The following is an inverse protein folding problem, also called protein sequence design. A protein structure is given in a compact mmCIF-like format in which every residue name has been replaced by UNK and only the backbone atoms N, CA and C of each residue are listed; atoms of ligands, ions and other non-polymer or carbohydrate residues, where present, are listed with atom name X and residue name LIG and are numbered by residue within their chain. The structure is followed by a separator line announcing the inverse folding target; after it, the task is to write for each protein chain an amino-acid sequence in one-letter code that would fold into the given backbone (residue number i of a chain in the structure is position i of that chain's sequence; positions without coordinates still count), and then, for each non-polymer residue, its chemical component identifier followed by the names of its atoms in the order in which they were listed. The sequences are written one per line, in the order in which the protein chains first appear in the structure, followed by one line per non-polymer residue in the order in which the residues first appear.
data_IF_679175671745
#
_entry.id   IF_679175671745
#
_cell.length_a   1.000
_cell.length_b   1.000
_cell.length_c   1.000
_cell.angle_alpha   90.00
_cell.angle_beta   90.00
_cell.angle_gamma   90.00
#
_symmetry.space_group_name_H-M   'P 1'
#
loop_
_entity.id
_entity.type
_entity.pdbx_description
1 polymer ?
#
# COMPACT_ATOMS: atom_id res chain seq x y z
N UNK A 1 -2.85 -37.17 2.32
CA UNK A 1 -3.05 -36.67 2.43
C UNK A 1 -3.40 -35.92 2.53
N UNK A 2 -2.89 -36.19 2.84
CA UNK A 2 -3.37 -35.22 2.88
C UNK A 2 -3.80 -34.48 3.01
N UNK A 3 -3.30 -34.80 3.26
CA UNK A 3 -3.49 -33.53 2.66
C UNK A 3 -3.14 -33.22 2.76
N UNK A 4 -2.97 -32.76 3.18
CA UNK A 4 -2.80 -31.71 2.25
C UNK A 4 -2.31 -31.14 1.74
N UNK A 5 -2.15 -32.48 1.81
CA UNK A 5 -2.12 -31.15 0.66
C UNK A 5 -2.55 -31.51 0.16
N UNK A 6 -1.76 -32.55 -0.98
CA UNK A 6 -2.64 -30.89 -1.52
C UNK A 6 -2.95 -29.63 -0.74
N UNK A 7 -2.13 -29.89 0.19
CA UNK A 7 -2.36 -28.81 1.37
C UNK A 7 -1.78 -27.21 0.32
N UNK A 8 -0.65 -27.63 -0.35
CA UNK A 8 -0.21 -26.57 -0.91
C UNK A 8 -1.07 -25.81 -1.71
N UNK A 9 -2.11 -26.33 -2.60
CA UNK A 9 -3.14 -25.54 -3.36
C UNK A 9 -4.18 -25.24 -2.59
N UNK A 10 -4.61 -25.99 -1.45
CA UNK A 10 -5.84 -25.68 -0.22
C UNK A 10 -5.49 -24.11 0.51
N UNK A 11 -4.15 -24.36 0.81
CA UNK A 11 -3.58 -22.72 1.74
C UNK A 11 -3.34 -21.62 0.36
N UNK A 12 -3.03 -21.96 -0.61
CA UNK A 12 -3.13 -20.70 -1.30
C UNK A 12 -4.69 -20.79 -1.78
N UNK A 13 -5.46 -21.36 -2.14
CA UNK A 13 -6.75 -20.83 -1.78
C UNK A 13 -7.46 -20.00 -0.93
N UNK A 14 -7.01 -20.61 0.78
CA UNK A 14 -7.47 -20.15 1.78
C UNK A 14 -6.59 -18.38 1.49
N UNK A 15 -5.16 -18.36 1.39
CA UNK A 15 -4.59 -17.13 1.18
C UNK A 15 -5.39 -16.43 0.89
N UNK A 16 -5.86 -16.44 -0.55
CA UNK A 16 -6.20 -15.97 -1.43
C UNK A 16 -7.68 -15.43 -0.85
N UNK A 17 -8.59 -16.44 -0.45
CA UNK A 17 -9.55 -15.86 0.16
C UNK A 17 -9.49 -15.02 1.10
N UNK A 18 -8.36 -15.23 2.13
CA UNK A 18 -7.98 -13.90 3.42
C UNK A 18 -8.06 -12.45 3.15
N UNK A 19 -7.18 -12.76 1.33
CA UNK A 19 -6.98 -11.69 0.63
C UNK A 19 -6.05 -10.60 1.53
N UNK A 20 -4.95 -10.19 0.19
CA UNK A 20 -3.71 -9.06 1.01
C UNK A 20 -4.77 -7.92 1.52
N UNK A 21 -4.56 -7.14 2.47
CA UNK A 21 -4.65 -6.21 3.34
C UNK A 21 -4.26 -5.12 2.97
N UNK A 22 -4.78 -4.03 2.33
CA UNK A 22 -4.01 -2.55 1.03
C UNK A 22 -4.34 -1.63 1.73
N UNK A 23 -3.77 -0.71 2.85
CA UNK A 23 -4.04 0.25 3.34
C UNK A 23 -4.00 1.84 2.83
N UNK A 24 -5.38 2.25 2.50
CA UNK A 24 -4.89 3.70 1.65
C UNK A 24 -5.05 4.43 2.46
N UNK A 25 -4.09 5.53 2.08
CA UNK A 25 -4.28 7.02 3.07
C UNK A 25 -4.48 8.11 2.28
N UNK A 26 -5.39 8.45 1.86
CA UNK A 26 -5.87 9.51 1.33
C UNK A 26 -6.95 10.33 1.75
N UNK A 27 -7.14 11.48 1.55
CA UNK A 27 -8.12 11.86 1.97
C UNK A 27 -9.06 12.70 0.73
N UNK A 28 -8.48 12.67 -0.73
CA UNK A 28 -9.36 13.18 -1.37
C UNK A 28 -10.17 12.02 -1.81
N UNK A 29 -11.94 12.21 -1.79
CA UNK A 29 -12.21 10.90 -1.93
C UNK A 29 -12.50 10.30 -3.40
N UNK A 30 -12.11 11.23 -4.61
CA UNK A 30 -11.77 10.66 -6.23
C UNK A 30 -10.35 9.51 -6.48
N UNK A 31 -9.58 9.88 -5.64
CA UNK A 31 -8.28 8.91 -5.57
C UNK A 31 -8.43 7.89 -4.00
N UNK A 32 -9.48 7.63 -3.32
CA UNK A 32 -9.73 6.39 -2.80
C UNK A 32 -10.84 5.55 -3.40
N UNK A 33 -11.68 6.66 -4.84
CA UNK A 33 -12.20 5.45 -5.04
C UNK A 33 -11.23 4.93 -6.55
N UNK A 34 -10.58 5.41 -7.05
CA UNK A 34 -9.49 5.03 -8.03
C UNK A 34 -8.87 3.76 -7.67
N UNK A 35 -8.61 3.77 -6.40
CA UNK A 35 -7.65 2.72 -5.93
C UNK A 35 -8.98 1.53 -5.63
N UNK A 36 -9.53 1.69 -4.63
CA UNK A 36 -10.75 0.61 -4.48
C UNK A 36 -11.27 0.20 -6.01
N UNK A 37 -11.71 1.33 -7.00
CA UNK A 37 -11.45 0.40 -8.19
C UNK A 37 -10.96 -0.43 -8.89
N UNK A 38 -9.64 -0.52 -8.19
CA UNK A 38 -8.26 -0.72 -9.19
C UNK A 38 -8.01 -1.93 -8.20
N UNK A 39 -8.41 -2.23 -7.30
CA UNK A 39 -7.96 -3.54 -6.01
C UNK A 39 -9.31 -3.80 -5.87
N UNK A 40 -9.80 -4.85 -5.85
CA UNK A 40 -10.81 -5.44 -6.20
C UNK A 40 -10.55 -6.63 -5.29
N UNK A 41 -12.09 -7.13 -4.41
CA UNK A 41 -11.99 -8.17 -4.38
C UNK A 41 -12.46 -9.63 -5.21
N UNK A 42 -11.78 -10.99 -4.79
CA UNK A 42 -11.44 -11.15 -3.67
C UNK A 42 -9.63 -11.15 -3.44
N UNK A 43 -9.30 -10.66 -4.14
CA UNK A 43 -7.58 -10.89 -3.82
C UNK A 43 -7.30 -9.26 -3.29
N UNK A 44 -8.30 -8.51 -2.93
CA UNK A 44 -7.41 -7.40 -2.29
C UNK A 44 -9.30 -6.82 -1.10
N UNK A 45 -8.61 -6.39 0.19
CA UNK A 45 -8.91 -6.22 1.14
C UNK A 45 -8.58 -4.37 1.21
N UNK A 46 -9.39 -3.56 1.32
CA UNK A 46 -9.23 -2.28 1.75
C UNK A 46 -9.24 -1.89 2.67
N UNK A 47 -8.10 -1.06 3.33
CA UNK A 47 -8.57 -0.52 4.98
C UNK A 47 -8.43 0.72 4.29
N UNK A 48 -9.17 2.01 4.58
CA UNK A 48 -9.07 3.63 4.30
C UNK A 48 -8.60 4.21 5.35
N UNK A 49 -7.64 5.06 5.65
CA UNK A 49 -6.98 6.08 6.84
C UNK A 49 -7.03 7.38 6.11
N UNK A 50 -7.23 8.44 6.63
CA UNK A 50 -7.11 9.86 6.09
C UNK A 50 -6.57 10.76 7.27
N UNK A 51 -5.83 10.31 8.44
CA UNK A 51 -5.24 11.21 9.12
C UNK A 51 -3.83 11.03 9.08
N UNK A 52 -2.98 11.45 8.78
CA UNK A 52 -1.63 11.43 8.55
C UNK A 52 -0.88 11.34 9.97
N UNK A 53 -1.07 11.82 11.08
CA UNK A 53 -0.57 12.36 12.30
C UNK A 53 -1.20 10.60 13.32
N UNK A 54 -2.12 9.78 12.71
CA UNK A 54 -1.94 8.65 13.35
C UNK A 54 -1.52 7.55 12.37
N UNK A 55 -1.14 7.84 10.95
CA UNK A 55 -0.64 7.01 10.12
C UNK A 55 -0.10 5.56 11.00
N UNK A 56 0.69 5.68 11.72
CA UNK A 56 1.78 4.96 12.24
C UNK A 56 1.06 4.03 12.68
N UNK A 57 0.09 4.83 13.84
CA UNK A 57 -0.14 3.72 14.88
C UNK A 57 -1.14 2.86 14.27
N UNK A 58 -1.75 3.21 12.89
CA UNK A 58 -2.98 2.77 12.32
C UNK A 58 -2.23 1.41 10.93
N UNK A 59 -0.94 1.73 11.26
CA UNK A 59 -0.10 0.72 10.23
C UNK A 59 0.33 -0.19 11.32
N UNK A 60 0.94 0.12 12.10
CA UNK A 60 0.92 -0.79 13.28
C UNK A 60 0.10 -1.74 13.97
N UNK A 61 -1.33 -1.29 13.88
CA UNK A 61 -2.60 -2.09 14.39
C UNK A 61 -3.00 -3.08 13.55
N UNK A 62 -3.26 -2.55 11.74
CA UNK A 62 -3.36 -3.61 11.22
C UNK A 62 -2.70 -4.36 10.11
N UNK A 63 -1.35 -3.84 10.50
CA UNK A 63 -0.23 -4.60 9.49
C UNK A 63 -0.41 -5.10 8.35
N UNK A 64 -1.07 -3.88 7.24
CA UNK A 64 -1.48 -4.54 5.82
C UNK A 64 -0.23 -4.86 5.57
N UNK A 65 -0.46 -5.41 4.32
CA UNK A 65 0.74 -6.05 3.02
C UNK A 65 1.78 -5.12 2.55
N UNK A 66 0.52 -3.89 1.94
CA UNK A 66 1.37 -2.64 1.63
C UNK A 66 0.18 -1.40 1.46
N UNK A 67 0.39 -0.49 1.53
CA UNK A 67 0.06 0.94 2.17
C UNK A 67 -0.26 1.65 0.39
N UNK A 68 -0.76 2.32 -0.18
CA UNK A 68 -1.11 3.12 -0.87
C UNK A 68 -1.32 4.32 -0.50
N UNK A 69 -0.20 5.45 -0.67
CA UNK A 69 -0.20 6.99 0.06
C UNK A 69 -0.03 7.99 -1.26
N UNK A 70 -1.36 8.43 -1.30
CA UNK A 70 -2.00 9.98 -1.78
C UNK A 70 -0.89 10.83 -1.56
N UNK A 71 0.31 11.61 -2.59
CA UNK A 71 1.10 12.51 -2.18
C UNK A 71 0.37 13.67 -1.19
N UNK A 72 -0.76 14.08 -2.00
CA UNK A 72 -2.02 15.02 -1.27
C UNK A 72 -2.51 14.67 -0.13
N UNK A 73 -1.86 14.40 0.98
CA UNK A 73 -2.87 14.16 2.42
C UNK A 73 -2.56 15.18 3.37
N UNK A 74 -3.77 15.48 3.36
CA UNK A 74 -4.21 16.77 4.87
C UNK A 74 -2.59 17.11 4.89
N UNK A 75 -2.40 18.08 6.03
CA UNK A 75 -1.22 18.73 6.05
C UNK A 75 0.32 18.18 6.54
N UNK A 76 0.27 16.99 6.20
CA UNK A 76 1.71 16.49 6.92
C UNK A 76 2.10 15.83 5.19
N UNK A 77 1.60 15.49 4.04
CA UNK A 77 1.91 15.24 2.87
C UNK A 77 2.33 13.70 2.35
N UNK A 78 1.95 12.94 1.65
CA UNK A 78 2.13 11.90 1.62
C UNK A 78 3.43 11.23 1.60
N UNK A 79 4.39 12.11 1.12
CA UNK A 79 5.79 11.85 0.75
C UNK A 79 6.84 11.57 1.97
N UNK A 80 6.13 12.56 3.39
CA UNK A 80 6.68 12.91 4.58
C UNK A 80 5.72 11.39 5.30
N UNK A 81 4.61 10.98 5.15
CA UNK A 81 4.34 9.68 5.82
C UNK A 81 5.23 8.45 5.48
N UNK A 82 5.61 8.45 4.22
CA UNK A 82 6.10 7.26 3.60
C UNK A 82 7.21 7.23 4.10
N UNK A 83 8.65 8.45 4.56
CA UNK A 83 9.39 8.55 5.09
C UNK A 83 9.39 8.43 6.40
N UNK A 84 8.26 8.77 7.04
CA UNK A 84 8.28 8.39 8.74
C UNK A 84 8.06 7.02 9.10
N UNK A 85 7.14 6.24 8.14
CA UNK A 85 7.24 4.65 8.55
C UNK A 85 8.33 3.89 7.89
N UNK A 86 9.02 4.31 7.14
CA UNK A 86 9.83 3.98 6.62
C UNK A 86 11.39 3.94 7.83
N UNK A 87 11.47 5.36 8.19
CA UNK A 87 12.61 5.41 9.05
C UNK A 87 12.12 4.65 10.43
N UNK A 88 11.07 4.73 11.03
CA UNK A 88 10.37 4.00 12.22
C UNK A 88 10.02 2.62 12.05
N UNK A 89 10.22 1.82 11.24
CA UNK A 89 10.81 0.75 10.73
C UNK A 89 12.03 0.40 10.73
N UNK A 90 12.93 1.15 10.45
CA UNK A 90 14.38 0.69 10.89
C UNK A 90 14.95 1.26 11.86
N UNK A 91 14.54 2.07 12.73
CA UNK A 91 14.72 2.38 14.13
C UNK A 91 14.53 0.87 15.13
N UNK A 92 13.29 0.55 14.64
CA UNK A 92 12.99 -0.65 15.61
C UNK A 92 13.42 -1.83 14.75
N UNK A 93 14.17 -2.14 13.74
CA UNK A 93 14.39 -3.63 13.52
C UNK A 93 13.49 -4.05 12.80
N UNK A 94 12.42 -3.51 12.49
CA UNK A 94 11.33 -4.48 11.78
C UNK A 94 11.07 -3.84 10.15
N UNK A 95 11.09 -4.95 9.95
CA UNK A 95 10.67 -5.03 8.24
C UNK A 95 9.47 -4.32 7.73
N UNK A 96 10.34 -3.04 6.75
CA UNK A 96 9.31 -2.16 6.58
C UNK A 96 8.01 -2.63 5.56
N UNK A 97 6.82 -2.13 6.12
CA UNK A 97 5.73 -2.39 4.95
C UNK A 97 6.10 -1.69 3.56
N UNK A 98 5.49 -2.41 2.56
CA UNK A 98 6.11 -1.79 1.23
C UNK A 98 5.19 -0.91 0.94
N UNK A 99 5.75 1.05 0.04
CA UNK A 99 4.53 1.77 0.08
C UNK A 99 4.34 1.98 -1.78
N UNK A 100 3.00 1.98 -2.07
CA UNK A 100 3.14 2.49 -3.07
C UNK A 100 2.28 4.12 -2.96
N UNK A 101 3.42 5.04 -3.98
CA UNK A 101 2.57 6.38 -3.38
C UNK A 101 2.27 7.21 -5.10
N UNK A 102 1.02 7.86 -4.46
CA UNK A 102 0.38 8.55 -6.00
C UNK A 102 1.01 9.73 -5.75
N UNK A 103 1.56 10.29 -7.25
CA UNK A 103 2.29 11.18 -7.70
C UNK A 103 1.72 12.39 -8.31
N UNK A 104 1.57 13.45 -8.29
CA UNK A 104 0.97 14.58 -9.29
C UNK A 104 1.70 14.84 -10.06
N UNK A 105 3.42 14.48 -9.79
CA UNK A 105 3.49 15.16 -11.09
C UNK A 105 5.46 13.59 -11.77
N UNK A 106 5.70 13.43 -12.59
CA UNK A 106 6.70 12.64 -12.31
C UNK A 106 8.20 13.03 -12.02
N UNK A 107 7.85 14.19 -12.37
CA UNK A 107 9.30 14.67 -11.65
C UNK A 107 9.80 14.64 -10.21
N UNK A 108 8.22 14.43 -9.57
CA UNK A 108 8.40 13.75 -8.23
C UNK A 108 8.88 11.94 -7.98
N UNK A 109 9.16 11.93 -8.99
CA UNK A 109 9.66 10.15 -8.65
C UNK A 109 10.76 9.96 -8.02
N UNK A 110 11.80 10.60 -8.06
CA UNK A 110 13.38 10.91 -7.88
C UNK A 110 12.99 11.29 -6.08
N UNK A 111 12.03 11.91 -5.38
CA UNK A 111 12.13 11.96 -4.21
C UNK A 111 11.16 10.57 -3.76
N UNK A 112 10.33 10.27 -4.33
CA UNK A 112 9.56 9.28 -3.67
C UNK A 112 10.77 8.06 -3.60
N UNK A 113 11.79 7.38 -4.68
CA UNK A 113 12.84 7.02 -4.50
C UNK A 113 13.80 7.02 -2.90
N UNK A 114 13.81 8.21 -2.90
CA UNK A 114 14.33 8.77 -1.52
C UNK A 114 14.12 8.25 -0.54
N UNK A 115 12.24 8.13 -0.50
CA UNK A 115 11.81 8.65 0.82
C UNK A 115 11.69 6.46 1.16
N UNK A 116 12.11 6.10 0.06
CA UNK A 116 11.81 4.39 0.55
C UNK A 116 10.77 3.30 0.08
N UNK A 117 10.10 4.86 -1.08
CA UNK A 117 8.94 3.35 -1.30
C UNK A 117 9.00 2.47 -2.22
N UNK A 118 8.36 1.09 -2.08
CA UNK A 118 8.43 0.44 -3.05
C UNK A 118 8.15 0.58 -4.73
N UNK A 119 7.04 1.69 -4.96
CA UNK A 119 7.02 1.82 -6.02
C UNK A 119 6.20 3.10 -6.38
N UNK A 120 5.48 3.66 -7.37
CA UNK A 120 5.00 4.48 -7.39
C UNK A 120 4.03 4.94 -8.47
N UNK A 121 2.98 5.75 -9.15
CA UNK A 121 2.03 5.66 -9.95
C UNK A 121 2.04 7.17 -9.88
N UNK A 122 2.02 7.78 -10.98
CA UNK A 122 1.97 9.53 -11.80
C UNK A 122 0.52 9.74 -12.10
N UNK A 123 -0.11 10.67 -11.33
CA UNK A 123 -1.40 10.97 -12.04
C UNK A 123 -1.86 11.83 -13.51
N UNK A 124 -2.45 11.77 -14.27
CA UNK A 124 -3.49 10.62 -13.96
C UNK A 124 -3.05 9.14 -13.97
N UNK A 125 -3.74 8.13 -13.10
CA UNK A 125 -3.38 6.75 -13.70
C UNK A 125 -4.49 5.96 -13.73
N UNK A 126 -4.09 4.95 -14.09
CA UNK A 126 -5.49 3.73 -14.75
C UNK A 126 -5.48 3.04 -13.60
N UNK A 127 -6.11 2.35 -13.86
CA UNK A 127 -6.69 0.82 -12.77
C UNK A 127 -4.92 -0.40 -12.91
N UNK A 128 -4.71 -0.06 -14.52
CA UNK A 128 -3.92 -0.98 -14.43
C UNK A 128 -2.68 -0.85 -14.03
N UNK A 129 -2.48 0.69 -14.18
CA UNK A 129 -1.16 1.50 -13.23
C UNK A 129 -0.97 0.73 -11.77
N UNK A 130 -2.18 1.37 -11.10
CA UNK A 130 -2.23 1.13 -9.46
C UNK A 130 -1.96 -0.77 -9.53
N UNK A 131 -2.88 -1.63 -10.36
CA UNK A 131 -2.66 -3.20 -9.50
C UNK A 131 -1.05 -3.52 -10.10
N UNK A 132 -0.51 -3.17 -11.41
CA UNK A 132 0.98 -3.41 -11.24
C UNK A 132 1.91 -2.54 -10.14
N UNK A 133 1.88 -1.63 -9.64
CA UNK A 133 2.33 -1.12 -8.84
C UNK A 133 2.11 -2.08 -7.39
N UNK A 134 1.34 -2.52 -7.06
CA UNK A 134 0.57 -2.43 -5.81
C UNK A 134 1.63 -4.11 -5.63
N UNK A 135 1.15 -5.00 -7.31
CA UNK A 135 1.54 -6.20 -7.29
C UNK A 135 3.44 -6.22 -7.38
N UNK A 136 3.81 -5.15 -7.65
CA UNK A 136 5.41 -4.75 -7.84
C UNK A 136 5.77 -4.60 -6.31
N UNK A 137 4.94 -4.24 -5.67
CA UNK A 137 5.54 -3.99 -4.16
C UNK A 137 5.03 -5.07 -3.02
N UNK A 138 3.82 -5.93 -3.67
CA UNK A 138 4.12 -6.96 -2.42
C UNK A 138 5.15 -8.22 -2.97
N UNK A 139 5.69 -7.87 -3.93
CA UNK A 139 6.46 -9.03 -4.91
C UNK A 139 8.03 -8.47 -3.84
N UNK A 140 8.38 -7.82 -3.25
CA UNK A 140 9.19 -6.73 -2.85
C UNK A 140 9.68 -8.11 -1.21
#
# INVERSE_FOLDING_TARGET
MLPGFDIGGRQRATLAAMASTIMVIADEAWARNDVHAALTEPDYTLVDHDNPKTARDAVAADRPAAIVIDLQVANMGGMAIARDLHQHAALNEEDAIPVVLLLDRAADSFLAKRAGVAAWVTKPFSSHDIRTAVEHALAK
#
